data_IF_051148831240
#
_entry.id   IF_051148831240
#
_cell.length_a   1.000
_cell.length_b   1.000
_cell.length_c   1.000
_cell.angle_alpha   90.00
_cell.angle_beta   90.00
_cell.angle_gamma   90.00
#
_symmetry.space_group_name_H-M   'P 1'
#
loop_
_entity.id
_entity.type
_entity.pdbx_description
1 polymer ?
#
# COMPACT_ATOMS: atom_id res chain seq x y z
N UNK A 1 -16.11 -33.53 -5.83
CA UNK A 1 -14.33 -32.96 -5.51
C UNK A 1 -14.30 -32.11 -4.56
N UNK A 2 -14.49 -32.47 -3.24
CA UNK A 2 -14.38 -30.96 -2.31
C UNK A 2 -12.80 -29.83 -2.72
N UNK A 3 -12.91 -28.82 -3.31
CA UNK A 3 -11.91 -28.23 -3.19
C UNK A 3 -11.98 -27.44 -1.92
N UNK A 4 -10.68 -28.20 -1.29
CA UNK A 4 -9.85 -27.32 -0.43
C UNK A 4 -9.42 -25.98 -0.84
N UNK A 5 -10.04 -25.05 -0.97
CA UNK A 5 -9.49 -23.34 -0.79
C UNK A 5 -8.32 -23.03 0.30
N UNK A 6 -6.97 -23.69 0.20
CA UNK A 6 -6.14 -23.61 1.34
C UNK A 6 -5.79 -22.31 0.93
N UNK A 7 -6.30 -21.42 2.25
CA UNK A 7 -5.75 -19.99 1.87
C UNK A 7 -4.15 -19.89 2.01
N UNK A 8 -3.54 -19.21 1.98
CA UNK A 8 -1.91 -18.87 1.96
C UNK A 8 -1.26 -18.12 3.12
N UNK A 9 -2.86 -16.88 3.46
CA UNK A 9 -2.45 -15.87 5.00
C UNK A 9 -3.89 -16.01 5.47
N UNK A 10 -3.71 -16.11 6.91
CA UNK A 10 -5.06 -15.30 7.58
C UNK A 10 -5.94 -14.26 7.05
N UNK A 11 -7.12 -14.23 7.27
CA UNK A 11 -8.53 -13.44 6.93
C UNK A 11 -7.69 -11.81 7.05
N UNK A 12 -7.01 -11.80 8.31
CA UNK A 12 -6.78 -10.18 8.71
C UNK A 12 -5.36 -9.89 8.24
N UNK A 13 -4.80 -10.80 7.76
CA UNK A 13 -3.28 -10.19 6.63
C UNK A 13 -4.23 -9.72 5.29
N UNK A 14 -5.15 -10.84 4.58
CA UNK A 14 -5.82 -10.24 3.57
C UNK A 14 -6.31 -8.69 3.73
N UNK A 15 -7.29 -8.60 4.86
CA UNK A 15 -7.46 -6.84 4.91
C UNK A 15 -5.99 -6.26 5.24
N UNK A 16 -5.03 -6.23 5.89
CA UNK A 16 -4.06 -5.61 6.01
C UNK A 16 -3.38 -5.16 4.93
N UNK A 17 -3.44 -6.08 3.83
CA UNK A 17 -2.84 -6.03 2.03
C UNK A 17 -4.10 -5.28 1.50
N UNK A 18 -5.14 -5.12 1.80
CA UNK A 18 -6.09 -4.61 1.47
C UNK A 18 -5.72 -3.10 1.41
N UNK A 19 -5.71 -2.89 2.63
CA UNK A 19 -5.15 -1.30 2.99
C UNK A 19 -3.92 -0.65 2.77
N UNK A 20 -2.93 -1.75 2.43
CA UNK A 20 -1.59 -0.93 2.15
C UNK A 20 -2.33 -0.85 0.01
N UNK A 21 -2.43 -1.80 -0.12
CA UNK A 21 -2.86 -1.30 -1.61
C UNK A 21 -3.87 -0.20 -1.91
N UNK A 22 -4.75 -0.08 -1.10
CA UNK A 22 -5.38 1.65 -1.07
C UNK A 22 -4.49 2.99 -0.65
N UNK A 23 -3.58 2.61 -0.07
CA UNK A 23 -2.09 3.74 0.19
C UNK A 23 -1.66 3.73 -0.76
N UNK A 24 -1.22 3.09 -1.27
CA UNK A 24 -0.46 2.80 -2.75
C UNK A 24 -0.95 3.66 -3.70
N UNK A 25 -2.11 3.00 -4.28
CA UNK A 25 -3.31 3.71 -4.95
C UNK A 25 -3.22 5.00 -5.09
N UNK A 26 -3.89 5.63 -3.90
CA UNK A 26 -3.48 7.11 -3.37
C UNK A 26 -2.19 7.94 -3.22
N UNK A 27 -1.11 7.19 -3.03
CA UNK A 27 -0.02 7.95 -3.34
C UNK A 27 0.15 7.99 -4.88
N UNK A 28 0.21 7.23 -5.68
CA UNK A 28 -0.47 7.40 -7.14
C UNK A 28 -1.10 8.44 -7.76
N UNK A 29 -2.22 8.37 -6.89
CA UNK A 29 -3.21 9.26 -7.51
C UNK A 29 -2.67 10.71 -7.16
N UNK A 30 -2.13 10.61 -5.85
CA UNK A 30 -1.30 12.26 -5.59
C UNK A 30 0.04 12.24 -6.62
N UNK A 31 0.29 11.93 -7.28
CA UNK A 31 1.29 11.79 -8.22
C UNK A 31 1.05 12.48 -9.33
N UNK A 32 0.00 12.01 -9.79
CA UNK A 32 -0.63 12.02 -11.13
C UNK A 32 -1.71 13.50 -11.52
N UNK A 33 -1.50 14.51 -10.43
CA UNK A 33 -2.64 15.24 -10.58
C UNK A 33 -1.82 17.26 -10.82
N UNK A 34 -0.73 17.20 -11.92
CA UNK A 34 -0.88 18.74 -12.37
C UNK A 34 0.44 18.28 -13.58
N UNK A 35 0.35 17.64 -14.91
CA UNK A 35 0.89 18.46 -15.72
C UNK A 35 0.37 19.65 -16.68
N UNK A 36 0.91 20.60 -16.87
CA UNK A 36 0.94 21.38 -17.89
C UNK A 36 -0.32 21.54 -18.89
N UNK A 37 -0.90 22.25 -19.47
CA UNK A 37 -2.29 21.94 -20.19
C UNK A 37 -1.15 22.58 -21.59
N UNK A 38 -0.34 22.64 -21.47
CA UNK A 38 0.41 23.24 -22.81
C UNK A 38 2.05 22.57 -22.53
N UNK A 39 2.35 21.93 -23.31
CA UNK A 39 3.83 21.16 -22.93
C UNK A 39 5.19 22.18 -23.43
N UNK A 40 4.63 23.49 -24.10
CA UNK A 40 5.81 24.38 -24.25
C UNK A 40 6.41 25.43 -23.09
N UNK A 41 5.33 24.99 -22.12
CA UNK A 41 5.24 26.06 -21.03
C UNK A 41 5.31 25.01 -19.80
N UNK A 42 6.56 25.72 -18.89
CA UNK A 42 6.96 24.83 -18.05
C UNK A 42 6.33 25.50 -17.11
N UNK A 43 5.58 24.38 -15.97
CA UNK A 43 5.10 24.47 -14.63
C UNK A 43 5.09 23.84 -13.83
N UNK A 44 5.96 25.36 -12.75
CA UNK A 44 6.48 25.02 -11.39
C UNK A 44 5.55 24.57 -10.66
N UNK A 45 4.54 24.22 -10.66
CA UNK A 45 3.45 23.39 -10.09
C UNK A 45 3.88 21.69 -9.50
N UNK A 46 4.61 21.56 -11.02
CA UNK A 46 5.44 20.16 -10.81
C UNK A 46 6.45 20.13 -9.59
N UNK A 47 6.92 20.85 -8.87
CA UNK A 47 8.10 21.11 -7.92
C UNK A 47 7.46 21.01 -6.73
N UNK A 48 5.68 20.82 -6.56
CA UNK A 48 4.81 21.11 -5.43
C UNK A 48 5.08 19.98 -4.57
N UNK A 49 5.47 20.31 -3.15
CA UNK A 49 6.33 19.61 -2.01
C UNK A 49 5.55 18.17 -1.78
N UNK A 50 4.09 17.97 -2.18
CA UNK A 50 3.20 17.32 -1.86
C UNK A 50 3.41 15.92 -2.95
N UNK A 51 4.09 16.65 -4.42
CA UNK A 51 4.06 15.27 -5.60
C UNK A 51 5.81 14.84 -4.96
N UNK A 52 6.50 15.55 -4.35
CA UNK A 52 7.94 15.22 -4.75
C UNK A 52 8.01 14.35 -3.64
N UNK A 53 7.80 14.49 -2.34
CA UNK A 53 7.60 14.30 -0.96
C UNK A 53 6.46 13.38 -0.63
N UNK A 54 5.55 14.32 -0.36
CA UNK A 54 4.18 13.31 0.17
C UNK A 54 4.19 12.06 -0.53
N UNK A 55 3.67 12.27 -1.90
CA UNK A 55 2.97 11.21 -2.76
C UNK A 55 4.23 9.73 -2.68
N UNK A 56 5.93 10.23 -3.32
CA UNK A 56 6.75 9.06 -2.97
C UNK A 56 6.78 8.27 -1.51
N UNK A 57 6.79 9.09 -0.42
CA UNK A 57 6.28 8.51 1.12
C UNK A 57 5.31 7.65 1.30
N UNK A 58 3.91 7.86 0.81
CA UNK A 58 2.94 7.28 0.63
C UNK A 58 2.77 6.19 0.27
N UNK A 59 3.32 6.15 -1.04
CA UNK A 59 3.84 4.85 -1.77
C UNK A 59 4.75 4.13 -1.23
N UNK A 60 6.18 4.73 -0.42
CA UNK A 60 6.49 3.52 0.51
C UNK A 60 6.22 3.34 1.23
N UNK A 61 5.33 3.73 2.19
CA UNK A 61 4.71 3.61 3.67
C UNK A 61 3.52 2.14 3.12
N UNK A 62 2.75 2.49 1.78
CA UNK A 62 2.07 1.76 1.49
C UNK A 62 3.11 0.16 1.24
N UNK A 63 3.93 0.14 0.42
CA UNK A 63 5.10 -1.28 0.26
C UNK A 63 5.21 -1.43 1.88
N UNK A 64 5.67 -0.42 2.43
CA UNK A 64 6.18 -1.44 3.70
C UNK A 64 4.82 -1.91 4.61
N UNK A 65 3.26 -1.78 4.77
CA UNK A 65 2.51 -2.35 5.08
C UNK A 65 2.15 -3.32 4.32
N UNK A 66 2.17 -3.86 2.85
CA UNK A 66 2.10 -4.76 2.10
C UNK A 66 3.78 -5.90 2.50
N UNK A 67 4.93 -5.61 3.44
CA UNK A 67 5.60 -5.71 3.41
C UNK A 67 5.70 -6.69 4.74
N UNK A 68 5.27 -6.07 5.61
CA UNK A 68 4.50 -6.56 7.10
C UNK A 68 3.56 -7.49 6.98
N UNK A 69 2.44 -7.20 5.83
CA UNK A 69 0.83 -8.14 6.30
C UNK A 69 1.63 -9.39 4.90
N UNK A 70 2.27 -9.55 4.39
CA UNK A 70 3.43 -11.19 4.06
C UNK A 70 4.06 -11.65 4.77
N UNK A 71 5.03 -10.26 5.52
CA UNK A 71 5.87 -11.17 6.39
C UNK A 71 5.37 -11.78 7.60
N UNK A 72 3.95 -11.09 8.05
CA UNK A 72 3.37 -11.53 9.43
C UNK A 72 2.79 -12.64 9.33
N UNK A 73 3.27 -13.44 8.82
CA UNK A 73 2.02 -15.17 8.84
C UNK A 73 2.90 -16.00 9.72
N UNK A 74 2.98 -16.40 10.85
CA UNK A 74 2.96 -17.91 11.59
C UNK A 74 1.78 -17.74 11.91
N UNK A 75 1.96 -19.41 11.74
CA UNK A 75 0.52 -20.21 11.50
C UNK A 75 0.89 -20.42 13.22
N UNK A 76 1.48 -20.11 14.08
CA UNK A 76 2.35 -20.78 15.23
C UNK A 76 2.63 -19.40 16.13
N UNK A 77 2.24 -18.67 16.63
CA UNK A 77 2.66 -17.85 17.90
C UNK A 77 1.69 -18.37 19.11
N UNK A 78 2.20 -19.90 19.56
CA UNK A 78 1.58 -20.40 20.72
C UNK A 78 1.35 -19.28 22.09
N UNK A 79 0.14 -18.84 21.67
CA UNK A 79 -0.72 -18.23 23.13
C UNK A 79 -1.77 -17.55 22.49
N UNK A 80 -2.73 -18.46 22.86
CA UNK A 80 -3.89 -19.08 23.77
C UNK A 80 -3.03 -19.63 24.68
N UNK A 81 -1.87 -19.06 25.64
CA UNK A 81 -2.08 -19.57 27.09
C UNK A 81 -2.99 -18.45 27.77
N UNK A 82 -3.74 -18.88 28.35
CA UNK A 82 -4.16 -18.11 29.55
C UNK A 82 -4.96 -16.70 29.40
N UNK A 83 -6.20 -16.81 28.96
CA UNK A 83 -7.27 -15.91 29.47
C UNK A 83 -8.48 -16.74 29.09
#
# INVERSE_FOLDING_TARGET
MKHHSTFIFEKKNYLIMAIGLIVIALGFITMSGGGSDNPAVFDPSIFNFRRIHLAPALVLLGFAIEIYAILVNPKTDKKQEEK
#
